data_IF_092535128287
#
_entry.id   IF_092535128287
#
_cell.length_a   1.000
_cell.length_b   1.000
_cell.length_c   1.000
_cell.angle_alpha   90.00
_cell.angle_beta   90.00
_cell.angle_gamma   90.00
#
_symmetry.space_group_name_H-M   'P 1'
#
loop_
_entity.id
_entity.type
_entity.pdbx_description
1 polymer ?
#
# COMPACT_ATOMS: atom_id res chain seq x y z
N UNK A 1 14.64 17.93 6.68
CA UNK A 1 15.19 18.09 5.61
C UNK A 1 15.43 16.49 5.51
N UNK A 2 15.34 15.69 6.18
CA UNK A 2 14.92 14.11 6.25
C UNK A 2 13.85 13.77 4.95
N UNK A 3 12.57 14.43 4.95
CA UNK A 3 11.95 13.98 4.10
C UNK A 3 12.29 14.83 2.92
N UNK A 4 12.72 16.20 2.81
CA UNK A 4 13.00 16.47 1.52
C UNK A 4 14.32 16.02 0.75
N UNK A 5 15.20 15.43 1.59
CA UNK A 5 16.34 14.89 0.51
C UNK A 5 15.75 13.14 0.04
N UNK A 6 14.75 12.89 0.44
CA UNK A 6 13.85 11.81 0.01
C UNK A 6 12.76 11.74 -0.77
N UNK A 7 12.30 13.30 -1.48
CA UNK A 7 11.57 13.20 -2.13
C UNK A 7 12.16 13.71 -3.55
N UNK A 8 12.81 12.52 -4.17
CA UNK A 8 13.30 12.69 -5.69
C UNK A 8 12.05 12.43 -6.92
N UNK A 9 12.29 11.68 -7.84
CA UNK A 9 11.18 10.98 -8.58
C UNK A 9 10.07 9.87 -7.96
N UNK A 10 10.50 9.33 -6.58
CA UNK A 10 10.13 8.21 -5.60
C UNK A 10 10.36 8.84 -4.35
N UNK A 11 9.78 8.33 -3.55
CA UNK A 11 10.12 8.78 -1.85
C UNK A 11 10.70 7.80 -1.76
N UNK A 12 11.93 7.52 -1.25
CA UNK A 12 12.92 6.67 -0.89
C UNK A 12 12.92 6.53 0.60
N UNK A 13 13.23 5.73 1.23
CA UNK A 13 13.59 5.14 2.50
C UNK A 13 14.78 5.73 2.69
N UNK A 14 16.09 5.86 2.34
CA UNK A 14 17.09 6.03 2.28
C UNK A 14 17.59 7.04 1.21
N UNK A 15 18.37 8.39 1.34
CA UNK A 15 18.44 8.82 0.09
C UNK A 15 20.09 8.70 -0.37
N UNK A 16 20.68 7.78 0.86
CA UNK A 16 22.51 7.48 0.41
C UNK A 16 22.50 5.89 -0.11
N UNK A 17 21.78 5.29 0.83
CA UNK A 17 22.07 3.87 0.86
C UNK A 17 20.99 2.88 -0.30
N UNK A 18 20.20 2.63 -0.22
CA UNK A 18 19.06 2.07 -0.72
C UNK A 18 18.66 2.99 -2.15
N UNK A 19 17.62 3.60 -1.75
CA UNK A 19 17.35 4.99 -3.02
C UNK A 19 16.40 3.83 -3.60
N UNK A 20 15.81 3.10 -2.69
CA UNK A 20 14.25 2.01 -3.35
C UNK A 20 12.86 3.34 -2.65
N UNK A 21 12.07 3.00 -3.59
CA UNK A 21 10.58 3.50 -3.37
C UNK A 21 9.93 2.21 -2.78
N UNK A 22 10.41 1.83 -1.25
CA UNK A 22 9.26 0.97 -0.52
C UNK A 22 8.26 1.70 -0.29
N UNK A 23 7.11 1.09 -0.49
CA UNK A 23 5.67 1.58 -0.40
C UNK A 23 4.90 1.64 1.35
N UNK A 24 5.62 0.96 2.00
CA UNK A 24 4.84 1.35 3.55
C UNK A 24 5.69 2.62 3.70
N UNK A 25 6.22 3.43 3.65
CA UNK A 25 6.66 4.60 4.42
C UNK A 25 5.82 5.56 3.59
N UNK A 26 5.32 5.35 2.13
CA UNK A 26 5.31 6.53 1.58
C UNK A 26 3.58 6.48 2.23
N UNK A 27 2.93 5.75 2.23
CA UNK A 27 1.40 5.73 3.34
C UNK A 27 1.36 6.36 4.94
N UNK A 28 2.40 5.24 5.43
CA UNK A 28 2.62 5.62 6.94
C UNK A 28 3.25 7.41 7.26
N UNK A 29 3.92 7.90 6.40
CA UNK A 29 4.80 9.08 5.90
C UNK A 29 3.59 9.90 5.38
N UNK A 30 2.75 9.86 4.60
CA UNK A 30 2.03 10.69 4.04
C UNK A 30 1.37 11.68 4.76
N UNK A 31 0.57 12.05 5.48
CA UNK A 31 0.45 13.09 5.88
C UNK A 31 1.71 14.10 6.79
N UNK A 32 2.59 13.55 7.53
CA UNK A 32 3.79 14.38 7.73
C UNK A 32 4.35 14.79 6.57
N UNK A 33 4.37 14.37 5.39
CA UNK A 33 4.99 14.56 4.25
C UNK A 33 3.95 15.91 3.29
N UNK A 34 2.70 15.41 3.41
CA UNK A 34 1.70 16.39 2.66
C UNK A 34 1.10 17.80 3.41
N UNK A 35 1.92 17.91 5.15
CA UNK A 35 1.75 19.43 5.88
C UNK A 35 3.03 19.97 5.20
N UNK A 36 3.59 19.22 4.79
CA UNK A 36 5.12 19.95 4.52
C UNK A 36 5.06 20.29 3.35
N UNK A 37 4.63 19.73 2.41
CA UNK A 37 4.66 20.05 0.88
C UNK A 37 3.97 19.40 0.30
N UNK A 38 3.49 20.32 -1.02
CA UNK A 38 2.66 19.77 -2.07
C UNK A 38 2.79 18.71 -3.04
N UNK A 39 2.74 17.63 -2.56
CA UNK A 39 2.98 16.28 -2.91
C UNK A 39 2.00 15.52 -4.02
N UNK A 40 1.08 16.26 -4.75
CA UNK A 40 -0.24 16.32 -5.45
C UNK A 40 0.25 15.47 -6.85
N UNK A 41 1.67 16.07 -7.44
CA UNK A 41 2.11 15.80 -8.61
C UNK A 41 2.79 14.39 -8.51
N UNK A 42 3.85 14.04 -7.45
CA UNK A 42 4.30 12.99 -7.10
C UNK A 42 3.58 11.76 -6.46
N UNK A 43 2.56 12.23 -6.01
CA UNK A 43 1.77 10.40 -5.49
C UNK A 43 1.09 10.56 -6.66
N UNK A 44 0.81 11.17 -7.27
CA UNK A 44 -0.26 10.65 -8.79
C UNK A 44 0.89 9.74 -9.80
N UNK A 45 2.28 10.14 -9.48
CA UNK A 45 3.21 9.37 -10.15
C UNK A 45 3.19 7.85 -9.63
N UNK A 46 3.45 7.93 -7.99
CA UNK A 46 3.22 6.89 -7.47
C UNK A 46 2.40 5.65 -7.60
N UNK A 47 1.01 6.35 -7.88
CA UNK A 47 0.03 5.21 -8.42
C UNK A 47 0.30 4.99 -9.32
N UNK A 48 0.98 5.54 -10.78
CA UNK A 48 0.97 5.30 -11.81
C UNK A 48 1.81 4.03 -11.72
N UNK A 49 3.08 4.30 -10.89
CA UNK A 49 4.52 3.43 -11.01
C UNK A 49 3.85 1.85 -10.32
N UNK A 50 3.24 2.09 -9.57
CA UNK A 50 2.40 0.85 -9.18
C UNK A 50 1.41 0.20 -10.07
N UNK A 51 0.85 0.93 -10.80
CA UNK A 51 0.31 0.31 -11.87
C UNK A 51 0.61 -0.04 -12.74
N UNK A 52 1.72 0.27 -12.80
CA UNK A 52 3.03 -0.23 -14.23
C UNK A 52 3.59 -1.85 -13.39
N UNK A 53 3.91 -1.30 -12.08
CA UNK A 53 4.52 -2.50 -11.54
C UNK A 53 3.74 -3.71 -11.12
N UNK A 54 2.45 -3.57 -11.10
CA UNK A 54 1.43 -4.86 -10.62
C UNK A 54 1.57 -6.16 -11.75
N UNK A 55 1.85 -6.99 -11.01
CA UNK A 55 2.02 -7.97 -11.60
C UNK A 55 0.62 -8.78 -12.24
N UNK A 56 0.35 -10.36 -13.16
CA UNK A 56 -0.63 -10.29 -13.68
C UNK A 56 -1.83 -11.16 -12.98
N UNK A 57 -1.34 -11.68 -11.96
CA UNK A 57 -1.86 -12.06 -10.30
C UNK A 57 -2.10 -11.13 -9.76
N UNK A 58 -2.22 -9.89 -9.56
CA UNK A 58 -2.39 -8.81 -8.59
C UNK A 58 -1.80 -8.37 -7.58
N UNK A 59 -0.40 -8.82 -7.54
CA UNK A 59 0.37 -8.27 -6.64
C UNK A 59 1.25 -6.43 -7.22
N UNK A 60 0.74 -5.88 -6.42
CA UNK A 60 1.96 -4.80 -6.29
C UNK A 60 3.05 -4.84 -5.19
N UNK A 61 4.00 -5.18 -5.88
CA UNK A 61 5.25 -5.34 -5.57
C UNK A 61 5.53 -4.06 -4.43
N UNK A 62 6.64 -4.75 -3.03
CA UNK A 62 6.68 -3.69 -1.73
C UNK A 62 7.67 -2.26 -2.27
N UNK A 63 8.11 -2.64 -3.39
CA UNK A 63 8.89 -1.00 -4.48
C UNK A 63 8.18 -0.77 -6.05
N UNK A 64 7.81 0.27 -5.95
CA UNK A 64 7.17 0.30 -7.09
C UNK A 64 8.14 1.91 -7.50
N UNK A 65 8.96 1.99 -8.67
CA UNK A 65 9.15 1.17 -9.58
C UNK A 65 9.92 -0.25 -9.33
N UNK A 66 9.39 -1.74 -9.83
CA UNK A 66 10.20 -2.80 -9.21
C UNK A 66 11.46 -2.53 -9.95
N UNK A 67 12.50 -2.03 -10.00
CA UNK A 67 13.82 -1.76 -10.60
C UNK A 67 14.79 -3.19 -10.26
N UNK A 68 14.15 -3.39 -8.82
CA UNK A 68 15.32 -4.53 -8.47
C UNK A 68 14.56 -5.22 -7.71
N UNK A 69 14.13 -6.86 -8.27
CA UNK A 69 13.12 -7.56 -7.56
C UNK A 69 13.84 -8.24 -6.46
N UNK A 70 12.76 -8.58 -5.99
CA UNK A 70 13.14 -9.12 -4.14
C UNK A 70 12.38 -10.53 -4.64
N UNK A 71 12.63 -10.93 -3.41
CA UNK A 71 11.56 -12.04 -3.04
C UNK A 71 11.09 -12.13 -2.02
N UNK A 72 10.40 -13.62 -1.58
CA UNK A 72 9.37 -13.55 -0.64
C UNK A 72 8.63 -12.35 0.31
N UNK A 73 8.86 -12.11 1.23
CA UNK A 73 8.43 -11.11 2.42
C UNK A 73 8.96 -9.22 1.85
N UNK A 74 9.79 -9.48 1.40
CA UNK A 74 10.64 -8.27 0.43
C UNK A 74 9.89 -8.07 -0.77
N UNK A 75 9.06 -8.74 -1.62
CA UNK A 75 8.53 -8.48 -2.23
C UNK A 75 6.72 -8.37 -2.54
N UNK A 76 6.35 -9.43 -1.44
CA UNK A 76 5.10 -9.34 -1.25
C UNK A 76 4.95 -9.63 0.30
N UNK A 77 4.69 -8.10 0.71
CA UNK A 77 4.22 -8.10 1.93
C UNK A 77 2.95 -6.68 2.15
N UNK A 78 1.42 -7.29 3.07
CA UNK A 78 0.64 -6.72 2.65
C UNK A 78 0.88 -5.13 3.33
N UNK A 79 1.37 -4.97 4.06
CA UNK A 79 1.84 -3.54 4.36
C UNK A 79 1.97 -2.51 3.67
N UNK A 80 3.29 -3.25 2.71
CA UNK A 80 3.61 -2.50 1.66
C UNK A 80 2.65 -2.02 0.31
N UNK A 81 2.27 -3.30 -0.12
CA UNK A 81 1.55 -3.15 -1.06
C UNK A 81 -0.19 -2.61 -1.20
N UNK A 82 -0.52 -2.61 0.11
CA UNK A 82 -1.45 -1.70 0.12
C UNK A 82 -1.33 -0.34 0.02
N UNK A 83 -0.08 0.47 -0.50
CA UNK A 83 -0.28 1.88 -0.18
C UNK A 83 -0.77 1.96 -1.72
N UNK A 84 -1.12 0.91 -3.14
CA UNK A 84 -2.21 0.91 -3.80
C UNK A 84 -3.72 1.00 -3.79
N UNK A 85 -3.94 1.00 -2.47
CA UNK A 85 -5.11 1.38 -2.24
C UNK A 85 -5.41 2.32 -1.39
N UNK A 86 -4.56 2.67 -0.68
CA UNK A 86 -4.46 3.93 0.37
C UNK A 86 -3.96 4.81 -0.30
N UNK A 87 -3.07 5.18 -1.14
CA UNK A 87 -2.94 6.43 -2.03
C UNK A 87 -4.13 7.05 -2.25
N UNK A 88 -4.46 6.65 -3.48
CA UNK A 88 -5.69 7.00 -3.89
C UNK A 88 -6.81 7.46 -2.82
N UNK A 89 -7.04 6.97 -2.09
CA UNK A 89 -7.68 7.23 -0.88
C UNK A 89 -7.45 8.47 -0.42
N UNK A 90 -5.60 8.82 0.21
CA UNK A 90 -5.30 9.98 0.77
C UNK A 90 -5.39 11.51 -0.58
N UNK A 91 -5.00 11.09 -1.60
CA UNK A 91 -5.27 11.96 -2.49
C UNK A 91 -6.53 12.56 -2.20
N UNK A 92 -7.59 11.80 -2.74
CA UNK A 92 -9.20 12.04 -2.39
C UNK A 92 -9.45 13.23 -1.13
N UNK A 93 -8.84 12.83 -0.22
CA UNK A 93 -9.24 13.32 1.48
C UNK A 93 -7.85 14.22 1.35
N UNK A 94 -7.17 14.84 0.49
CA UNK A 94 -6.00 16.15 0.57
C UNK A 94 -6.60 16.89 -0.14
N UNK A 95 -6.79 16.22 -1.44
CA UNK A 95 -7.27 17.35 -2.52
C UNK A 95 -8.53 17.14 -3.25
N UNK A 96 -9.32 16.39 -3.08
CA UNK A 96 -10.32 16.05 -3.31
C UNK A 96 -10.63 15.06 -5.16
N UNK A 97 -8.69 14.47 -5.06
CA UNK A 97 -8.63 13.80 -6.49
C UNK A 97 -9.63 12.71 -6.62
N UNK A 98 -10.74 12.60 -7.56
CA UNK A 98 -11.18 11.17 -7.66
C UNK A 98 -10.96 10.85 -8.81
N UNK A 99 -10.07 11.56 -9.62
CA UNK A 99 -9.30 11.04 -11.17
C UNK A 99 -8.36 10.27 -10.85
N UNK A 100 -7.36 10.19 -10.40
CA UNK A 100 -6.54 9.00 -9.34
C UNK A 100 -7.44 7.86 -9.00
N UNK A 101 -8.30 7.98 -8.08
CA UNK A 101 -9.14 7.05 -7.81
C UNK A 101 -9.96 5.83 -8.29
N UNK A 102 -10.36 6.91 -9.62
CA UNK A 102 -10.87 6.08 -10.91
C UNK A 102 -10.02 5.81 -12.30
N UNK A 103 -8.95 6.12 -11.85
CA UNK A 103 -7.76 5.44 -12.57
C UNK A 103 -7.09 4.19 -12.12
N UNK A 104 -6.91 4.30 -11.10
CA UNK A 104 -5.79 3.08 -10.09
C UNK A 104 -7.63 1.91 -9.95
N UNK A 105 -8.60 2.37 -10.03
CA UNK A 105 -9.38 1.62 -9.45
C UNK A 105 -9.42 -0.07 -10.42
N UNK A 106 -8.66 -0.79 -11.50
CA UNK A 106 -8.85 -1.58 -11.86
C UNK A 106 -7.21 -2.14 -10.60
N UNK A 107 -6.61 -1.49 -10.49
CA UNK A 107 -5.35 -2.08 -10.22
C UNK A 107 -5.74 -1.91 -8.63
N UNK A 108 -6.46 -1.49 -7.85
CA UNK A 108 -6.66 -1.33 -6.59
C UNK A 108 -7.72 -2.70 -6.64
N UNK A 109 -8.48 -2.95 -7.13
CA UNK A 109 -9.67 -3.97 -6.99
C UNK A 109 -8.78 -5.81 -7.86
N UNK A 110 -8.06 -5.61 -8.27
CA UNK A 110 -7.24 -6.94 -8.51
C UNK A 110 -6.32 -7.08 -7.38
N UNK A 111 -5.32 -6.03 -6.70
CA UNK A 111 -4.80 -6.21 -5.43
C UNK A 111 -5.36 -6.67 -4.24
N UNK A 112 -6.65 -6.30 -4.04
CA UNK A 112 -7.56 -6.63 -3.08
C UNK A 112 -7.88 -8.08 -3.25
N UNK A 113 -8.84 -8.42 -4.25
CA UNK A 113 -8.81 -10.20 -5.04
C UNK A 113 -7.69 -10.91 -4.79
N UNK A 114 -6.25 -10.08 -4.67
CA UNK A 114 -5.17 -11.03 -4.87
C UNK A 114 -5.07 -11.04 -3.33
N UNK A 115 -4.89 -10.14 -2.37
CA UNK A 115 -4.67 -10.70 -1.11
C UNK A 115 -6.21 -11.43 -0.76
N UNK A 116 -7.31 -11.64 -0.59
CA UNK A 116 -8.13 -12.10 -0.58
C UNK A 116 -8.12 -14.05 -1.41
N UNK A 117 -7.55 -14.08 -1.90
CA UNK A 117 -7.15 -15.45 -2.66
C UNK A 117 -5.77 -16.11 -1.70
N UNK A 118 -5.18 -15.25 -1.28
CA UNK A 118 -4.36 -15.33 -0.05
C UNK A 118 -4.77 -16.06 1.29
N UNK A 119 -5.61 -15.46 1.79
CA UNK A 119 -5.90 -15.93 2.82
C UNK A 119 -7.12 -16.44 2.82
N UNK A 120 -7.12 -17.36 4.34
CA UNK A 120 -7.88 -18.96 4.95
C UNK A 120 -8.62 -17.82 6.04
N UNK A 121 -9.84 -17.88 6.12
CA UNK A 121 -11.35 -17.35 6.57
C UNK A 121 -10.59 -16.26 7.17
N UNK A 122 -10.47 -15.26 6.13
CA UNK A 122 -10.12 -13.37 6.01
C UNK A 122 -8.77 -13.53 6.83
N UNK A 123 -8.36 -14.47 7.09
CA UNK A 123 -6.70 -14.13 8.06
C UNK A 123 -5.22 -14.29 6.65
N UNK A 124 -4.77 -13.25 6.54
CA UNK A 124 -3.42 -13.18 5.92
C UNK A 124 -2.31 -13.60 7.05
N UNK A 125 -1.94 -14.55 6.66
CA UNK A 125 -0.41 -14.95 7.89
C UNK A 125 0.94 -14.86 7.07
N UNK A 126 1.25 -13.68 6.28
CA UNK A 126 2.07 -14.15 5.32
C UNK A 126 2.99 -12.43 5.24
N UNK A 127 4.42 -12.35 4.59
CA UNK A 127 5.00 -10.51 4.34
C UNK A 127 6.20 -10.58 5.78
N UNK A 128 6.36 -9.38 6.17
CA UNK A 128 7.23 -9.25 6.78
C UNK A 128 6.62 -8.90 8.14
N UNK A 129 5.69 -8.38 8.30
CA UNK A 129 5.13 -7.66 9.18
C UNK A 129 5.25 -6.45 10.16
N UNK A 130 5.42 -6.68 11.24
CA UNK A 130 5.87 -5.33 12.26
C UNK A 130 7.11 -4.83 11.35
N UNK A 131 7.95 -4.22 10.68
CA UNK A 131 9.27 -4.71 10.73
C UNK A 131 9.94 -3.58 11.25
N UNK A 132 10.78 -4.26 11.60
CA UNK A 132 12.10 -4.03 12.75
C UNK A 132 12.01 -3.54 13.78
N UNK A 133 10.85 -4.40 14.58
CA UNK A 133 10.50 -4.54 16.16
C UNK A 133 11.60 -5.20 16.80
N UNK A 134 11.71 -4.50 18.06
CA UNK A 134 13.38 -5.04 18.55
C UNK A 134 12.47 -6.33 19.27
N UNK A 135 12.41 -7.01 18.95
CA UNK A 135 12.67 -8.82 19.94
C UNK A 135 13.65 -9.46 20.30
N UNK A 136 13.90 -10.58 20.81
CA UNK A 136 14.70 -11.35 21.14
C UNK A 136 15.62 -11.81 20.37
N UNK A 137 15.40 -11.79 19.08
CA UNK A 137 15.97 -12.19 17.64
C UNK A 137 16.81 -11.07 17.10
N UNK A 138 17.51 -11.35 15.80
CA UNK A 138 18.27 -10.31 14.95
C UNK A 138 17.03 -9.62 14.39
N UNK A 139 16.70 -7.94 14.17
CA UNK A 139 16.00 -7.12 13.94
C UNK A 139 15.88 -7.45 12.33
N UNK A 140 14.43 -7.24 12.11
CA UNK A 140 13.96 -7.57 10.83
C UNK A 140 12.58 -7.62 10.78
N UNK A 141 12.34 -9.21 9.56
CA UNK A 141 10.76 -9.49 10.47
C UNK A 141 10.10 -9.22 11.58
N UNK A 142 8.66 -9.20 11.72
CA UNK A 142 8.08 -9.11 13.10
C UNK A 142 7.67 -10.34 13.81
N UNK A 143 8.65 -9.56 15.30
CA UNK A 143 8.94 -11.06 16.14
C UNK A 143 8.07 -10.85 17.48
N UNK A 144 7.75 -9.75 17.85
CA UNK A 144 6.93 -9.15 19.06
C UNK A 144 5.29 -9.41 18.68
N UNK A 145 4.94 -8.86 17.41
CA UNK A 145 3.67 -8.99 16.86
C UNK A 145 3.29 -9.48 15.87
N UNK A 146 2.42 -10.93 16.06
CA UNK A 146 2.09 -11.35 15.31
C UNK A 146 1.85 -11.17 13.77
N UNK A 147 3.03 -11.68 12.36
CA UNK A 147 2.38 -11.64 10.87
C UNK A 147 1.35 -11.11 10.90
N UNK A 148 0.60 -12.16 11.40
CA UNK A 148 -0.89 -12.94 10.81
C UNK A 148 -1.75 -11.40 11.18
N UNK A 149 -1.61 -10.37 12.58
CA UNK A 149 -2.45 -9.34 13.15
C UNK A 149 -2.00 -8.19 11.94
N UNK A 150 -0.81 -7.72 11.77
CA UNK A 150 -0.93 -6.16 11.08
C UNK A 150 -1.09 -6.99 9.35
N UNK A 151 -0.66 -7.98 8.44
CA UNK A 151 -1.33 -8.36 7.76
C UNK A 151 -2.62 -8.15 7.34
N UNK A 152 -3.53 -8.78 8.66
CA UNK A 152 -5.02 -8.81 8.48
C UNK A 152 -5.69 -7.62 8.73
N UNK A 153 -4.72 -6.99 9.80
CA UNK A 153 -5.94 -5.46 9.79
C UNK A 153 -5.53 -4.57 8.86
N UNK A 154 -4.01 -4.94 7.66
CA UNK A 154 -3.94 -3.60 6.39
C UNK A 154 -5.02 -4.44 5.84
N UNK A 155 -5.04 -5.68 5.43
CA UNK A 155 -6.33 -6.17 4.47
C UNK A 155 -7.66 -5.75 4.60
N UNK A 156 -7.60 -5.56 5.77
CA UNK A 156 -9.28 -5.35 6.37
C UNK A 156 -9.40 -3.88 5.90
N UNK A 157 -8.36 -2.90 6.46
CA UNK A 157 -8.29 -1.43 5.92
C UNK A 157 -8.72 -1.52 4.66
N UNK A 158 -7.87 -2.06 3.49
CA UNK A 158 -8.21 -2.21 2.54
C UNK A 158 -9.24 -2.13 1.86
N UNK A 159 -10.74 -3.47 2.56
CA UNK A 159 -11.37 -3.32 1.63
C UNK A 159 -12.69 -2.65 2.21
N UNK A 160 -12.39 -1.92 3.57
CA UNK A 160 -12.87 -0.43 4.07
C UNK A 160 -12.96 0.35 3.34
N UNK A 161 -11.71 0.74 2.86
CA UNK A 161 -11.19 2.09 1.56
C UNK A 161 -11.72 1.51 0.53
N UNK A 162 -11.97 0.33 0.12
CA UNK A 162 -12.84 -0.02 -1.38
C UNK A 162 -14.53 0.22 -1.00
N UNK A 163 -15.06 -0.22 -0.51
CA UNK A 163 -16.21 0.57 -0.09
C UNK A 163 -16.80 1.84 -0.04
N UNK A 164 -16.02 2.52 0.50
CA UNK A 164 -15.92 4.01 0.73
C UNK A 164 -15.66 4.31 -0.86
N UNK A 165 -14.44 4.45 -1.06
CA UNK A 165 -14.43 4.22 -2.78
C UNK A 165 -15.35 3.55 -4.00
N UNK A 166 -15.42 3.08 -3.83
CA UNK A 166 -17.00 2.39 -4.51
C UNK A 166 -18.14 3.27 -4.42
N UNK A 167 -18.66 3.40 -2.90
CA UNK A 167 -19.73 4.65 -2.80
C UNK A 167 -19.35 6.04 -3.34
N UNK A 168 -18.12 6.14 -3.25
CA UNK A 168 -17.93 7.81 -3.78
C UNK A 168 -17.88 7.92 -5.73
N UNK A 169 -17.25 6.48 -5.91
CA UNK A 169 -17.39 6.29 -7.92
C UNK A 169 -18.58 5.63 -8.15
N UNK A 170 -19.80 5.87 -7.56
CA UNK A 170 -21.10 5.00 -7.74
C UNK A 170 -21.38 3.54 -8.24
N UNK A 171 -20.52 2.94 -7.57
CA UNK A 171 -20.16 1.73 -8.30
C UNK A 171 -20.73 0.99 -6.88
N UNK A 172 -22.30 0.89 -7.04
CA UNK A 172 -22.78 0.23 -5.89
C UNK A 172 -22.72 -1.07 -5.49
N UNK A 173 -22.20 -1.91 -6.69
CA UNK A 173 -22.14 -3.35 -6.80
C UNK A 173 -21.16 -3.98 -5.82
N UNK A 174 -19.99 -3.31 -6.24
CA UNK A 174 -18.95 -3.45 -5.86
C UNK A 174 -18.91 -3.02 -4.14
N UNK A 175 -19.36 -1.62 -3.82
CA UNK A 175 -19.22 -0.91 -2.41
C UNK A 175 -19.81 -2.01 -1.47
N UNK A 176 -21.14 -2.99 -2.18
CA UNK A 176 -21.81 -4.27 -1.41
C UNK A 176 -21.13 -5.25 -1.58
N UNK A 177 -20.15 -5.99 -2.08
CA UNK A 177 -19.04 -6.63 -2.36
C UNK A 177 -18.13 -6.45 -0.93
N UNK A 178 -17.63 -5.39 -1.15
CA UNK A 178 -16.50 -4.44 0.11
C UNK A 178 -17.18 -4.93 1.26
N UNK A 179 -18.27 -4.27 1.32
CA UNK A 179 -19.30 -4.86 2.65
C UNK A 179 -18.89 -5.40 3.48
N UNK A 180 -19.73 -6.95 2.25
CA UNK A 180 -19.65 -8.23 3.09
C UNK A 180 -18.67 -8.76 2.95
N UNK A 181 -17.29 -8.75 2.53
CA UNK A 181 -16.08 -9.01 2.84
C UNK A 181 -15.11 -8.45 4.10
N UNK A 182 -16.06 -7.32 4.16
CA UNK A 182 -15.57 -6.40 6.00
C UNK A 182 -15.93 -7.33 7.33
N UNK A 183 -17.26 -7.85 6.62
CA UNK A 183 -17.98 -8.24 7.68
C UNK A 183 -17.10 -9.65 8.41
#
# INVERSE_FOLDING_TARGET
WAIKSNLQSVATDCPHREKLGWLEQTHLMGNGIHYNFDILPLYKKQVTDMMIAQTAEGLIPDIAPEYVPFAGGFRDSPEWGSAGVILPWMLYKWYGDTESMKQAWPMMSRYVAYLKSKSSDHILDYGLGDWFDLGPGSPGSAQLTPVSLTATAIYYYDVALMQEMASILGKEKEALTYAAWAD
#
